data_IF_362108278020
#
_entry.id   IF_362108278020
#
_cell.length_a   1.000
_cell.length_b   1.000
_cell.length_c   1.000
_cell.angle_alpha   90.00
_cell.angle_beta   90.00
_cell.angle_gamma   90.00
#
_symmetry.space_group_name_H-M   'P 1'
#
loop_
_entity.id
_entity.type
_entity.pdbx_description
1 polymer ?
#
# COMPACT_ATOMS: atom_id res chain seq x y z
N UNK A 1 -58.54 -0.98 -15.19
CA UNK A 1 -57.63 -1.79 -14.16
C UNK A 1 -56.49 -1.14 -13.28
N UNK A 2 -56.84 -1.38 -12.13
CA UNK A 2 -55.96 -0.38 -11.08
C UNK A 2 -54.68 -1.06 -11.34
N UNK A 3 -53.19 -0.47 -11.53
CA UNK A 3 -52.13 -0.51 -11.61
C UNK A 3 -51.93 -0.47 -9.90
N UNK A 4 -51.18 -1.41 -9.35
CA UNK A 4 -50.50 -2.09 -8.48
C UNK A 4 -49.27 -1.40 -8.23
N UNK A 5 -49.13 0.18 -8.15
CA UNK A 5 -47.74 0.91 -7.80
C UNK A 5 -47.13 0.10 -6.69
N UNK A 6 -47.93 0.49 -5.48
CA UNK A 6 -48.04 -0.88 -4.17
C UNK A 6 -46.39 -1.92 -4.46
N UNK A 7 -46.46 -2.89 -5.54
CA UNK A 7 -46.16 -3.69 -5.82
C UNK A 7 -44.77 -3.78 -6.37
N UNK A 8 -44.73 -2.68 -7.43
CA UNK A 8 -43.51 -2.13 -8.46
C UNK A 8 -42.91 -1.40 -7.50
N UNK A 9 -43.18 -0.64 -6.50
CA UNK A 9 -42.66 -0.05 -5.26
C UNK A 9 -41.59 -0.87 -4.21
N UNK A 10 -42.31 -1.98 -3.85
CA UNK A 10 -41.64 -2.58 -3.19
C UNK A 10 -40.50 -3.66 -3.80
N UNK A 11 -40.79 -3.91 -5.13
CA UNK A 11 -39.87 -4.53 -5.78
C UNK A 11 -38.48 -3.57 -6.04
N UNK A 12 -38.66 -2.42 -6.26
CA UNK A 12 -37.69 -1.51 -6.74
C UNK A 12 -37.03 -1.48 -5.37
N UNK A 13 -37.95 -1.17 -4.28
CA UNK A 13 -37.25 -1.29 -3.09
C UNK A 13 -35.75 -2.31 -2.65
N UNK A 14 -36.98 -3.41 -2.81
CA UNK A 14 -35.99 -4.78 -2.48
C UNK A 14 -34.87 -4.87 -3.81
N UNK A 15 -35.21 -4.54 -4.80
CA UNK A 15 -33.76 -4.61 -5.60
C UNK A 15 -32.38 -3.49 -4.77
N UNK A 16 -32.72 -2.71 -4.49
CA UNK A 16 -31.96 -1.28 -4.08
C UNK A 16 -31.46 -1.95 -2.80
N UNK A 17 -32.06 -2.98 -1.52
CA UNK A 17 -31.68 -3.27 -0.70
C UNK A 17 -30.74 -4.50 -1.09
N UNK A 18 -31.24 -5.51 -1.98
CA UNK A 18 -30.06 -6.32 -2.57
C UNK A 18 -28.64 -5.74 -3.21
N UNK A 19 -29.06 -4.64 -3.71
CA UNK A 19 -27.91 -4.32 -3.66
C UNK A 19 -26.33 -3.83 -3.36
N UNK A 20 -27.17 -3.32 -2.04
CA UNK A 20 -26.09 -3.14 -0.74
C UNK A 20 -25.69 -3.73 0.00
N UNK A 21 -24.92 -4.69 -0.27
CA UNK A 21 -23.39 -5.83 0.68
C UNK A 21 -22.88 -6.31 -0.07
N UNK A 22 -22.28 -5.77 -1.12
CA UNK A 22 -21.13 -5.99 -1.41
C UNK A 22 -19.82 -5.57 -0.09
N UNK A 23 -19.50 -6.21 0.48
CA UNK A 23 -18.33 -5.75 1.01
C UNK A 23 -16.99 -5.66 0.72
N UNK A 24 -15.75 -4.56 0.35
CA UNK A 24 -14.85 -4.37 -0.27
C UNK A 24 -13.88 -5.10 -0.08
N UNK A 25 -13.81 -5.58 -1.27
CA UNK A 25 -12.73 -7.11 -1.85
C UNK A 25 -11.53 -6.90 -1.44
N UNK A 26 -11.07 -5.69 -1.07
CA UNK A 26 -9.03 -5.16 -0.65
C UNK A 26 -9.73 -4.08 0.63
N UNK A 27 -9.35 -4.58 1.25
CA UNK A 27 -8.78 -3.20 2.38
C UNK A 27 -7.30 -2.94 2.60
N UNK A 28 -6.65 -1.79 2.66
CA UNK A 28 -5.27 -1.49 3.08
C UNK A 28 -5.75 -0.08 3.83
N UNK A 29 -4.57 -0.76 5.17
CA UNK A 29 -4.38 0.24 6.20
C UNK A 29 -2.81 0.34 6.48
N UNK A 30 -2.28 1.77 6.98
CA UNK A 30 -1.22 2.63 6.95
C UNK A 30 -1.20 2.21 8.41
N UNK A 31 -0.50 1.49 9.08
CA UNK A 31 0.00 1.08 10.46
C UNK A 31 0.99 2.53 10.88
N UNK A 32 1.92 2.97 10.19
CA UNK A 32 2.38 3.97 10.41
C UNK A 32 2.91 4.18 9.30
N UNK A 33 3.54 5.87 9.20
CA UNK A 33 4.15 6.64 8.43
C UNK A 33 4.79 7.50 9.10
N UNK A 34 6.60 7.44 9.39
CA UNK A 34 7.16 8.12 9.75
C UNK A 34 8.35 8.52 9.22
N UNK A 35 9.07 9.32 9.47
CA UNK A 35 10.82 9.66 9.10
C UNK A 35 12.06 9.08 9.87
N UNK A 36 12.09 7.84 9.36
CA UNK A 36 13.55 7.20 9.83
C UNK A 36 14.78 7.74 9.49
N UNK A 37 16.09 7.45 9.78
CA UNK A 37 17.34 8.04 9.38
C UNK A 37 18.12 7.39 9.20
N UNK A 38 18.38 5.74 9.04
CA UNK A 38 18.47 5.20 7.76
C UNK A 38 17.78 4.06 7.73
N UNK A 39 17.84 3.30 6.16
CA UNK A 39 16.97 2.13 5.53
C UNK A 39 18.02 0.64 6.17
N UNK A 40 17.80 0.30 7.10
CA UNK A 40 17.63 -1.11 7.16
C UNK A 40 17.58 -2.05 5.90
N UNK A 41 18.64 -2.70 5.52
CA UNK A 41 18.53 -3.45 4.24
C UNK A 41 18.78 -4.72 4.74
N UNK A 42 17.88 -5.45 4.31
CA UNK A 42 18.26 -7.07 4.96
C UNK A 42 18.31 -7.95 3.75
N UNK A 43 18.47 -9.18 3.98
CA UNK A 43 19.11 -10.05 2.61
C UNK A 43 17.16 -10.40 1.67
N UNK A 44 16.19 -9.56 2.15
CA UNK A 44 14.85 -10.22 1.95
C UNK A 44 14.28 -8.86 0.91
N UNK A 45 15.28 -7.99 0.52
CA UNK A 45 14.76 -7.17 -0.07
C UNK A 45 14.59 -7.13 -1.89
N UNK A 46 13.96 -6.35 -2.42
CA UNK A 46 13.29 -6.74 -4.36
C UNK A 46 13.52 -5.28 -4.86
N UNK A 47 13.36 -4.69 -4.12
CA UNK A 47 13.35 -3.29 -5.45
C UNK A 47 14.57 -2.41 -4.74
N UNK A 48 15.23 -1.78 -5.71
CA UNK A 48 16.26 -0.46 -5.73
C UNK A 48 15.96 0.39 -7.33
N UNK A 49 15.62 1.53 -7.36
CA UNK A 49 16.38 2.25 -8.50
C UNK A 49 16.49 3.66 -7.91
N UNK A 50 17.64 3.91 -7.58
CA UNK A 50 18.11 5.24 -7.09
C UNK A 50 19.54 5.35 -7.59
N UNK A 51 19.56 6.49 -8.51
CA UNK A 51 20.94 7.31 -8.98
C UNK A 51 20.92 8.15 -8.03
N UNK A 52 21.41 7.95 -6.58
CA UNK A 52 21.44 8.94 -5.48
C UNK A 52 23.05 8.39 -5.10
N UNK A 53 24.27 9.59 -4.60
CA UNK A 53 25.00 9.21 -3.59
C UNK A 53 24.86 8.27 -2.23
N UNK A 54 24.20 6.86 -2.28
CA UNK A 54 23.96 6.42 -0.77
C UNK A 54 25.16 6.23 -0.30
N UNK A 55 25.30 6.57 1.14
CA UNK A 55 26.39 5.93 1.97
C UNK A 55 26.25 4.76 2.30
N UNK A 56 26.88 3.76 2.62
CA UNK A 56 26.49 2.20 3.15
C UNK A 56 27.41 1.95 4.41
N UNK A 57 26.38 2.20 5.67
CA UNK A 57 27.18 1.76 6.61
C UNK A 57 27.00 0.10 7.27
N UNK A 58 28.15 -0.85 7.42
CA UNK A 58 27.68 -1.63 7.84
C UNK A 58 27.32 -2.18 8.81
N UNK A 59 26.00 -3.06 10.05
CA UNK A 59 25.81 -2.90 10.81
C UNK A 59 25.96 -4.60 11.28
N UNK A 60 26.43 -4.40 12.93
CA UNK A 60 26.52 -5.54 13.80
C UNK A 60 26.29 -6.62 13.03
N UNK A 61 24.83 -7.04 13.13
CA UNK A 61 23.88 -8.12 12.65
C UNK A 61 24.15 -8.72 11.49
N UNK A 62 25.59 -7.88 10.67
CA UNK A 62 24.90 -9.01 8.96
C UNK A 62 23.94 -8.12 7.86
N UNK A 63 23.35 -7.14 8.43
CA UNK A 63 22.71 -5.63 7.37
C UNK A 63 23.64 -4.99 7.07
N UNK A 64 22.97 -4.19 6.19
CA UNK A 64 23.63 -2.74 5.61
C UNK A 64 22.59 -1.38 6.30
N UNK A 65 22.79 -0.42 6.67
CA UNK A 65 22.18 0.80 6.93
C UNK A 65 22.61 1.83 5.82
N UNK A 66 21.55 2.19 4.85
CA UNK A 66 21.72 2.99 4.35
C UNK A 66 21.20 4.29 5.10
N UNK A 67 21.96 5.76 4.94
CA UNK A 67 21.81 7.12 4.77
C UNK A 67 21.79 7.69 3.55
N UNK A 68 21.04 8.18 3.44
CA UNK A 68 21.11 9.91 2.07
C UNK A 68 21.59 11.42 3.02
N UNK A 69 22.43 11.80 2.43
CA UNK A 69 22.96 13.28 2.79
C UNK A 69 21.57 14.32 2.74
N UNK A 70 21.05 14.04 1.56
CA UNK A 70 19.94 14.94 1.32
C UNK A 70 18.78 15.33 1.63
N UNK A 71 18.76 13.46 1.50
CA UNK A 71 16.55 13.07 2.00
C UNK A 71 16.70 12.77 3.23
N UNK A 72 15.60 12.66 3.74
CA UNK A 72 15.10 12.04 4.80
C UNK A 72 13.97 10.86 3.90
N UNK A 73 13.91 9.42 4.80
CA UNK A 73 13.47 8.45 4.15
C UNK A 73 12.10 8.21 5.02
N UNK A 74 11.14 8.19 4.68
CA UNK A 74 9.51 7.71 4.76
C UNK A 74 9.50 6.39 4.90
N UNK A 75 9.54 5.97 6.05
CA UNK A 75 8.89 4.57 6.15
C UNK A 75 7.59 4.50 6.69
N UNK A 76 6.47 3.42 5.36
CA UNK A 76 5.02 3.64 5.07
C UNK A 76 5.06 1.81 5.87
N UNK A 77 4.56 1.53 6.64
CA UNK A 77 3.92 0.39 7.50
C UNK A 77 2.66 0.26 7.00
N UNK A 78 2.21 -1.13 6.43
CA UNK A 78 0.78 -1.28 5.65
C UNK A 78 0.44 -2.61 6.05
N UNK A 79 -0.97 -2.48 6.71
CA UNK A 79 -1.68 -3.70 6.67
C UNK A 79 -2.71 -4.10 5.58
N UNK A 80 -2.77 -4.79 4.75
CA UNK A 80 -3.55 -5.43 3.54
C UNK A 80 -4.47 -6.66 4.12
N UNK A 81 -6.11 -6.84 3.02
CA UNK A 81 -6.92 -7.51 3.32
C UNK A 81 -7.08 -7.73 1.93
N UNK A 82 -7.34 -8.81 1.26
CA UNK A 82 -7.92 -9.41 0.24
C UNK A 82 -8.78 -10.07 0.65
N UNK A 83 -10.26 -10.51 0.35
CA UNK A 83 -11.73 -11.45 0.39
C UNK A 83 -11.32 -12.22 -1.21
N UNK A 84 -10.62 -12.12 -2.18
CA UNK A 84 -10.29 -13.01 -3.65
C UNK A 84 -9.21 -12.44 -4.07
N UNK A 85 -7.97 -12.92 -3.68
CA UNK A 85 -7.03 -12.70 -4.11
C UNK A 85 -6.46 -13.37 -4.94
N UNK A 86 -6.09 -13.33 -6.65
CA UNK A 86 -6.23 -13.98 -7.65
C UNK A 86 -5.00 -14.03 -7.73
N UNK A 87 -3.51 -14.10 -7.45
CA UNK A 87 -2.22 -14.15 -7.61
C UNK A 87 -1.85 -15.73 -7.19
N UNK A 88 -0.63 -16.16 -6.89
CA UNK A 88 0.12 -17.34 -7.28
C UNK A 88 -0.70 -17.94 -5.24
N UNK A 89 -0.83 -19.34 -5.42
CA UNK A 89 -1.31 -19.82 -4.37
C UNK A 89 -0.48 -20.09 -2.80
N UNK A 90 -0.76 -19.95 -1.59
CA UNK A 90 -0.03 -20.07 -0.55
C UNK A 90 1.14 -21.34 -0.60
N UNK A 91 0.76 -22.54 -1.45
CA UNK A 91 2.12 -23.44 -1.40
C UNK A 91 3.39 -22.52 -1.85
N UNK A 92 3.55 -21.50 -2.16
CA UNK A 92 4.48 -20.95 -3.10
C UNK A 92 4.52 -19.50 -2.51
N UNK A 93 4.92 -19.67 -1.13
CA UNK A 93 4.74 -18.55 -0.31
C UNK A 93 5.41 -17.53 -0.68
N UNK A 94 7.03 -17.76 -1.37
CA UNK A 94 7.54 -16.44 -1.68
C UNK A 94 7.27 -15.51 -2.88
N UNK A 95 6.58 -16.38 -4.06
CA UNK A 95 5.57 -15.72 -4.87
C UNK A 95 4.33 -15.09 -4.54
N UNK A 96 3.88 -15.92 -3.41
CA UNK A 96 2.65 -14.51 -3.31
C UNK A 96 2.83 -13.89 -2.45
N UNK A 97 3.54 -13.30 -1.66
CA UNK A 97 4.43 -11.96 -1.04
C UNK A 97 4.93 -11.47 -1.67
N UNK A 98 5.38 -11.90 -3.13
CA UNK A 98 6.26 -10.59 -3.83
C UNK A 98 5.04 -10.08 -4.79
N UNK A 99 3.98 -11.03 -4.95
CA UNK A 99 2.63 -10.86 -6.19
C UNK A 99 1.92 -9.80 -5.33
N UNK A 100 1.90 -9.84 -3.71
CA UNK A 100 0.91 -8.63 -2.97
C UNK A 100 1.98 -7.60 -2.77
N UNK A 101 3.05 -7.36 -2.81
CA UNK A 101 3.77 -6.49 -2.89
C UNK A 101 4.13 -5.97 -3.94
N UNK A 102 4.05 -6.42 -5.32
CA UNK A 102 4.03 -5.67 -6.21
C UNK A 102 2.68 -5.00 -6.58
N UNK A 103 1.84 -5.69 -6.54
CA UNK A 103 0.25 -5.00 -6.10
C UNK A 103 0.08 -3.31 -5.63
N UNK A 104 0.67 -4.06 -3.83
CA UNK A 104 0.77 -2.58 -3.03
C UNK A 104 1.92 -1.91 -4.02
N UNK A 105 2.76 -1.95 -4.02
CA UNK A 105 3.58 -1.15 -4.99
C UNK A 105 2.71 -0.28 -6.71
N UNK A 106 2.26 -0.94 -6.90
CA UNK A 106 2.09 -0.31 -8.43
C UNK A 106 0.15 0.10 -8.12
N UNK A 107 -0.32 0.15 -6.82
CA UNK A 107 -1.55 0.94 -6.58
C UNK A 107 -1.29 1.51 -5.62
N UNK A 108 0.25 1.93 -5.22
CA UNK A 108 1.00 3.48 -4.13
C UNK A 108 1.18 4.84 -5.71
N UNK A 109 0.76 5.02 -4.81
CA UNK A 109 0.81 7.01 -5.39
C UNK A 109 1.44 7.75 -4.15
N UNK A 110 2.82 8.15 -4.14
CA UNK A 110 3.11 9.22 -2.66
C UNK A 110 3.53 10.57 -3.59
N UNK A 111 2.43 11.66 -3.02
CA UNK A 111 3.50 12.72 -3.35
C UNK A 111 4.01 14.16 -2.57
N UNK A 112 4.36 14.68 -3.03
CA UNK A 112 4.88 15.91 -2.26
C UNK A 112 4.43 17.12 -3.00
N UNK A 113 3.51 17.86 -2.19
CA UNK A 113 2.23 18.71 -2.89
C UNK A 113 1.85 18.22 -4.31
N UNK A 114 2.29 18.86 -5.32
CA UNK A 114 1.69 18.42 -6.84
C UNK A 114 3.13 17.29 -7.67
N UNK A 115 3.55 17.35 -6.84
CA UNK A 115 4.89 16.05 -7.81
C UNK A 115 4.83 14.81 -7.15
N UNK A 116 4.90 13.93 -7.93
CA UNK A 116 4.51 12.30 -7.33
C UNK A 116 5.97 11.97 -7.58
N UNK A 117 6.22 10.61 -6.26
CA UNK A 117 7.75 10.45 -5.78
C UNK A 117 7.14 8.84 -6.29
N UNK A 118 8.15 8.10 -6.64
CA UNK A 118 8.26 6.61 -6.71
C UNK A 118 8.64 6.14 -5.42
N UNK A 119 8.11 4.86 -5.26
CA UNK A 119 8.95 3.75 -4.27
C UNK A 119 10.57 4.01 -4.93
N UNK A 120 11.23 4.01 -3.29
CA UNK A 120 12.62 3.73 -3.82
C UNK A 120 12.82 2.28 -3.03
N UNK A 121 12.14 1.74 -2.38
CA UNK A 121 12.62 0.75 -1.86
C UNK A 121 11.15 -0.13 -1.22
N UNK A 122 11.43 -1.21 -0.72
CA UNK A 122 10.20 -2.18 -0.26
C UNK A 122 10.52 -3.39 0.64
N UNK A 123 10.18 -3.72 1.75
CA UNK A 123 10.04 -4.69 1.88
C UNK A 123 8.69 -5.97 2.17
N UNK A 124 9.26 -7.12 1.91
CA UNK A 124 8.27 -8.49 1.84
C UNK A 124 7.03 -8.29 3.20
N UNK A 125 5.69 -8.44 2.50
CA UNK A 125 5.28 -8.50 3.84
C UNK A 125 5.00 -9.78 4.17
N UNK A 126 4.13 -10.10 5.74
CA UNK A 126 4.00 -11.11 5.77
C UNK A 126 2.45 -12.14 5.28
N UNK A 127 2.62 -12.63 4.80
CA UNK A 127 1.31 -13.27 4.00
C UNK A 127 0.57 -14.43 4.49
N UNK A 128 -0.67 -14.69 4.29
CA UNK A 128 -1.73 -15.47 4.08
C UNK A 128 -2.43 -15.70 3.46
N UNK A 129 -3.33 -16.73 3.37
CA UNK A 129 -4.55 -16.88 1.75
C UNK A 129 -5.23 -15.18 1.77
N UNK A 130 -5.08 -14.39 2.68
CA UNK A 130 -6.27 -13.71 2.84
C UNK A 130 -5.86 -12.03 2.84
N UNK A 131 -4.50 -12.43 3.31
CA UNK A 131 -3.87 -11.08 4.23
C UNK A 131 -2.33 -10.54 3.84
N UNK A 132 -2.01 -9.79 3.68
CA UNK A 132 -0.87 -9.07 3.81
C UNK A 132 -0.26 -8.18 4.81
N UNK A 133 0.13 -8.82 6.53
CA UNK A 133 0.65 -7.82 7.23
C UNK A 133 2.20 -7.02 7.37
N UNK A 134 2.53 -6.16 7.43
CA UNK A 134 3.79 -5.16 7.90
C UNK A 134 3.95 -4.94 6.82
N UNK A 135 3.53 -5.11 5.39
CA UNK A 135 4.47 -4.63 3.76
C UNK A 135 5.01 -3.30 4.51
N UNK A 136 5.97 -3.04 4.22
CA UNK A 136 6.95 -2.04 4.54
C UNK A 136 7.13 -1.17 2.88
N UNK A 137 6.62 0.13 2.67
CA UNK A 137 7.43 0.89 1.30
C UNK A 137 8.22 2.09 1.76
N UNK A 138 9.37 2.29 1.36
CA UNK A 138 9.95 3.48 1.57
C UNK A 138 10.16 4.37 0.65
N UNK A 139 10.28 5.54 0.61
CA UNK A 139 9.81 7.16 0.05
C UNK A 139 11.27 7.66 0.63
N UNK A 140 11.82 7.87 -0.56
CA UNK A 140 13.05 9.61 0.27
C UNK A 140 12.09 11.33 -0.17
N UNK A 141 12.26 11.86 0.39
CA UNK A 141 11.59 12.94 0.28
C UNK A 141 12.51 13.74 0.57
N UNK A 142 13.23 14.84 -0.07
CA UNK A 142 14.16 16.26 0.13
C UNK A 142 14.17 16.55 1.78
N UNK A 143 15.60 16.56 2.17
CA UNK A 143 15.83 17.41 3.68
C UNK A 143 14.41 18.23 3.82
N UNK A 144 14.26 18.05 5.15
CA UNK A 144 13.04 19.41 5.35
C UNK A 144 11.77 19.60 4.40
N UNK A 145 11.39 18.99 4.35
CA UNK A 145 10.33 19.17 3.67
C UNK A 145 8.59 18.85 4.51
N UNK A 146 7.77 19.42 4.39
CA UNK A 146 7.09 19.66 5.08
C UNK A 146 6.11 18.47 5.35
N UNK A 147 5.95 17.57 6.14
CA UNK A 147 4.89 16.58 6.58
C UNK A 147 3.62 17.13 6.15
N UNK A 148 2.85 18.03 5.82
CA UNK A 148 1.47 18.46 5.69
C UNK A 148 1.60 18.19 3.70
N UNK A 149 2.61 18.77 3.38
CA UNK A 149 2.67 18.17 1.79
C UNK A 149 2.66 17.17 1.30
N UNK A 150 2.82 16.08 2.15
CA UNK A 150 2.93 14.47 2.18
C UNK A 150 1.17 14.06 1.91
N UNK A 151 1.34 13.32 1.06
CA UNK A 151 0.11 12.03 0.71
C UNK A 151 0.44 11.28 -0.13
N UNK A 152 -0.26 9.87 0.28
CA UNK A 152 -0.32 8.92 -0.39
C UNK A 152 -1.85 8.11 -0.46
N UNK A 153 -1.53 7.73 -1.73
CA UNK A 153 -3.13 7.35 -2.50
C UNK A 153 -2.81 5.92 -2.61
N UNK A 154 -3.81 5.06 -2.96
CA UNK A 154 -3.81 3.52 -3.23
C UNK A 154 -4.89 3.88 -4.27
N UNK A 155 -4.69 3.15 -5.52
CA UNK A 155 -5.50 2.77 -6.79
C UNK A 155 -6.43 1.86 -6.48
N UNK A 156 -7.54 1.74 -6.03
CA UNK A 156 -8.56 0.30 -5.91
C UNK A 156 -8.47 -0.47 -7.23
N UNK A 157 -8.42 -0.20 -8.52
CA UNK A 157 -8.28 -0.59 -9.52
C UNK A 157 -7.28 -1.77 -9.58
N UNK A 158 -6.03 -1.14 -9.11
CA UNK A 158 -4.76 -2.04 -9.36
C UNK A 158 -5.07 -3.55 -8.01
N UNK A 159 -5.43 -2.74 -6.88
CA UNK A 159 -5.87 -4.01 -6.29
C UNK A 159 -6.86 -5.17 -6.50
N UNK A 160 -7.68 -4.54 -7.57
CA UNK A 160 -8.76 -5.53 -7.83
C UNK A 160 -10.05 -5.28 -7.32
N UNK A 161 -9.91 -4.10 -6.40
CA UNK A 161 -11.20 -3.39 -6.40
C UNK A 161 -11.45 -1.80 -6.31
N UNK A 162 -11.64 -1.68 -8.16
CA UNK A 162 -12.22 -0.07 -8.15
C UNK A 162 -12.65 0.07 -7.61
N UNK A 163 -13.55 0.11 -6.68
CA UNK A 163 -14.60 0.94 -5.78
C UNK A 163 -13.95 1.24 -4.57
N UNK A 164 -12.76 0.70 -4.30
CA UNK A 164 -11.66 0.78 -3.10
C UNK A 164 -10.89 2.58 -3.66
N UNK A 165 -10.33 3.37 -2.43
CA UNK A 165 -9.94 4.25 -2.49
C UNK A 165 -9.27 5.07 -1.40
N UNK A 166 -7.99 5.21 -0.91
CA UNK A 166 -7.77 5.22 0.24
C UNK A 166 -6.48 6.66 -0.07
N UNK A 167 -6.77 7.62 0.89
CA UNK A 167 -6.14 8.60 1.06
C UNK A 167 -5.26 8.88 2.03
N UNK A 168 -4.16 9.01 2.50
CA UNK A 168 -2.80 9.14 3.63
C UNK A 168 -2.60 10.34 3.94
N UNK A 169 -2.89 10.96 4.86
CA UNK A 169 -2.04 12.45 4.82
C UNK A 169 -1.34 12.66 6.73
N UNK A 170 -1.58 11.44 7.16
CA UNK A 170 -0.99 12.02 8.34
C UNK A 170 0.28 10.75 9.08
N UNK A 171 1.14 11.73 8.40
CA UNK A 171 2.82 11.69 8.21
C UNK A 171 3.34 11.73 9.51
N UNK A 172 4.30 11.35 10.28
CA UNK A 172 4.62 11.53 11.72
C UNK A 172 6.36 11.67 12.07
#
# INVERSE_FOLDING_TARGET
MKHNWKNVLLVVLLILMLAGCSGSKVSVKVKSAEIVETLEAYLNMLYYPVDSEATLAGTETGGFAIAFSDYDIIRIVLDAKFTNFSGPKESDSDKQKQAVLEMLISSATFSIGEKTEKVIYALQPKTTSTSASDATLFYLIPKGTPLADLKLTFDGAELGDPSYSLTFTDFK
#
